data_IF_891838709940
#
_entry.id   IF_891838709940
#
_cell.length_a   1.000
_cell.length_b   1.000
_cell.length_c   1.000
_cell.angle_alpha   90.00
_cell.angle_beta   90.00
_cell.angle_gamma   90.00
#
_symmetry.space_group_name_H-M   'P 1'
#
loop_
_entity.id
_entity.type
_entity.pdbx_description
1 polymer ?
#
# COMPACT_ATOMS: atom_id res chain seq x y z
N UNK A 1 -17.96 -2.55 19.39
CA UNK A 1 -18.45 -2.76 18.13
C UNK A 1 -18.76 -1.40 17.49
N UNK A 2 -19.60 -0.86 17.31
CA UNK A 2 -19.98 0.59 16.57
C UNK A 2 -19.23 1.80 16.84
N UNK A 3 -18.21 1.60 18.29
CA UNK A 3 -16.93 2.50 18.42
C UNK A 3 -15.78 1.91 18.34
N UNK A 4 -15.64 0.82 17.92
CA UNK A 4 -14.58 0.02 17.61
C UNK A 4 -14.22 0.27 16.00
N UNK A 5 -15.39 -0.37 15.26
CA UNK A 5 -15.21 -0.25 14.02
C UNK A 5 -15.71 1.57 13.30
N UNK A 6 -15.46 2.54 14.15
CA UNK A 6 -15.43 3.54 13.79
C UNK A 6 -16.80 4.14 12.70
N UNK A 7 -18.38 3.90 13.39
CA UNK A 7 -18.97 3.77 12.31
C UNK A 7 -20.32 4.79 12.84
N UNK A 8 -19.86 5.93 14.34
CA UNK A 8 -20.74 6.85 14.69
C UNK A 8 -21.31 7.74 13.46
N UNK A 9 -20.22 8.35 12.72
CA UNK A 9 -20.44 9.33 11.93
C UNK A 9 -21.68 8.97 10.99
N UNK A 10 -21.76 7.51 10.43
CA UNK A 10 -22.10 6.96 9.20
C UNK A 10 -23.93 6.54 9.83
N UNK A 11 -24.17 6.20 10.70
CA UNK A 11 -25.45 5.86 11.54
C UNK A 11 -26.35 6.46 11.13
N UNK A 12 -26.67 7.68 10.73
CA UNK A 12 -27.36 8.49 9.69
C UNK A 12 -27.42 8.68 8.34
N UNK A 13 -26.75 8.09 8.01
CA UNK A 13 -26.59 7.83 6.55
C UNK A 13 -27.08 6.97 6.18
N UNK A 14 -27.20 7.33 4.60
CA UNK A 14 -27.97 5.97 3.56
C UNK A 14 -26.44 4.78 3.33
N UNK A 15 -27.05 3.68 2.79
CA UNK A 15 -26.13 2.52 2.51
C UNK A 15 -25.99 3.17 1.32
N UNK A 16 -26.54 3.89 0.11
CA UNK A 16 -26.08 4.27 -1.13
C UNK A 16 -25.13 5.36 -1.28
N UNK A 17 -25.16 5.65 -0.03
CA UNK A 17 -23.82 7.06 0.26
C UNK A 17 -22.54 7.20 0.86
N UNK A 18 -22.15 5.37 0.88
CA UNK A 18 -21.35 4.97 2.16
C UNK A 18 -19.96 4.95 1.10
N UNK A 19 -19.26 5.59 1.31
CA UNK A 19 -17.65 5.07 0.72
C UNK A 19 -17.30 3.70 0.50
N UNK A 20 -16.63 3.38 0.09
CA UNK A 20 -16.25 1.73 0.33
C UNK A 20 -15.52 0.92 1.07
N UNK A 21 -14.83 1.90 2.39
CA UNK A 21 -14.20 1.44 3.59
C UNK A 21 -15.57 1.91 4.65
N UNK A 22 -16.33 2.87 4.52
CA UNK A 22 -17.55 2.91 5.23
C UNK A 22 -18.53 1.60 5.18
N UNK A 23 -18.64 1.60 3.76
CA UNK A 23 -19.18 0.00 3.45
C UNK A 23 -19.04 -1.41 4.16
N UNK A 24 -17.69 -1.21 3.87
CA UNK A 24 -16.71 -2.52 4.41
C UNK A 24 -16.86 -2.30 6.06
N UNK A 25 -16.78 -1.43 6.64
CA UNK A 25 -16.86 -1.39 8.11
C UNK A 25 -18.14 -2.27 8.50
N UNK A 26 -19.12 -1.28 7.69
CA UNK A 26 -20.56 -1.69 8.11
C UNK A 26 -21.11 -3.04 7.83
N UNK A 27 -20.52 -3.36 6.94
CA UNK A 27 -20.56 -5.43 6.23
C UNK A 27 -19.73 -6.07 7.44
N UNK A 28 -19.13 -5.56 8.19
CA UNK A 28 -17.84 -6.53 8.79
C UNK A 28 -19.00 -6.41 10.27
N UNK A 29 -19.58 -4.82 10.58
CA UNK A 29 -20.45 -5.09 11.78
C UNK A 29 -22.00 -5.52 11.68
N UNK A 30 -22.55 -5.96 10.47
CA UNK A 30 -23.69 -6.61 10.28
C UNK A 30 -23.19 -8.32 10.53
N UNK A 31 -22.15 -8.45 9.90
CA UNK A 31 -21.53 -10.04 9.71
C UNK A 31 -21.79 -10.52 11.88
N UNK A 32 -20.34 -9.76 12.23
CA UNK A 32 -20.28 -9.91 13.68
C UNK A 32 -21.36 -9.96 14.23
N UNK A 33 -22.69 -8.89 14.43
CA UNK A 33 -23.75 -9.37 15.38
C UNK A 33 -24.83 -10.54 15.08
N UNK A 34 -25.10 -10.88 13.98
CA UNK A 34 -25.23 -12.67 13.47
C UNK A 34 -24.93 -13.49 14.53
N UNK A 35 -25.78 -14.00 14.98
CA UNK A 35 -25.31 -15.51 15.86
C UNK A 35 -25.21 -16.72 14.91
N UNK A 36 -24.36 -16.74 14.46
CA UNK A 36 -24.08 -17.99 13.61
C UNK A 36 -22.81 -18.65 14.38
N UNK A 37 -22.53 -20.01 14.22
CA UNK A 37 -21.37 -21.14 14.48
C UNK A 37 -20.38 -20.80 13.73
N UNK A 38 -20.42 -20.10 12.22
CA UNK A 38 -19.56 -20.27 11.43
C UNK A 38 -19.99 -18.73 10.93
N UNK A 39 -18.60 -18.18 10.80
CA UNK A 39 -18.23 -16.62 9.88
C UNK A 39 -17.26 -17.24 8.84
N UNK A 40 -17.46 -16.31 7.72
CA UNK A 40 -17.18 -16.17 6.72
C UNK A 40 -16.80 -14.69 6.29
N UNK A 41 -15.27 -14.26 6.27
CA UNK A 41 -15.17 -12.95 5.77
C UNK A 41 -14.01 -13.32 4.43
N UNK A 42 -14.34 -12.73 3.59
CA UNK A 42 -13.99 -12.18 2.06
C UNK A 42 -13.37 -10.98 1.60
N UNK A 43 -11.68 -10.34 1.88
CA UNK A 43 -11.25 -10.20 2.08
C UNK A 43 -11.40 -8.24 3.05
N UNK A 44 -11.77 -8.72 4.00
CA UNK A 44 -12.46 -7.76 4.98
C UNK A 44 -11.43 -6.40 5.07
N UNK A 45 -10.09 -6.40 4.47
CA UNK A 45 -9.50 -5.39 4.66
C UNK A 45 -9.45 -4.47 3.52
N UNK A 46 -10.38 -4.71 2.45
CA UNK A 46 -10.05 -3.63 1.12
C UNK A 46 -10.63 -2.63 1.44
N UNK A 47 -9.85 -1.53 0.99
CA UNK A 47 -10.40 -0.09 1.35
C UNK A 47 -10.15 0.31 2.01
N UNK A 48 -9.87 -0.37 3.30
CA UNK A 48 -9.47 0.07 4.68
C UNK A 48 -7.55 0.96 4.47
N UNK A 49 -8.16 2.07 5.72
CA UNK A 49 -6.24 2.27 6.33
C UNK A 49 -6.30 1.39 6.59
N UNK A 50 -4.90 1.73 7.32
CA UNK A 50 -3.74 1.00 8.41
C UNK A 50 -4.81 0.55 9.69
N UNK A 51 -5.60 2.05 10.68
CA UNK A 51 -5.90 1.89 11.93
C UNK A 51 -7.57 1.37 11.41
N UNK A 52 -7.99 1.12 10.33
CA UNK A 52 -9.39 0.89 10.14
C UNK A 52 -9.37 -1.11 10.00
N UNK A 53 -7.90 -1.15 9.17
CA UNK A 53 -7.78 -2.65 8.82
C UNK A 53 -7.50 -3.38 10.41
N UNK A 54 -6.48 -2.96 11.28
CA UNK A 54 -6.17 -3.64 12.69
C UNK A 54 -7.53 -3.25 13.73
N UNK A 55 -8.39 -2.40 13.69
CA UNK A 55 -9.88 -2.52 13.94
C UNK A 55 -10.67 -3.46 13.98
N UNK A 56 -10.56 -3.60 12.62
CA UNK A 56 -11.73 -5.04 12.00
C UNK A 56 -11.51 -5.67 11.98
N UNK A 57 -9.64 -5.94 12.17
CA UNK A 57 -8.96 -7.26 12.40
C UNK A 57 -9.08 -7.67 14.18
N UNK A 58 -9.17 -6.94 14.97
CA UNK A 58 -9.39 -6.72 16.43
C UNK A 58 -10.68 -7.38 16.40
N UNK A 59 -11.73 -6.82 15.85
CA UNK A 59 -13.39 -7.10 15.79
C UNK A 59 -13.22 -8.57 15.54
N UNK A 60 -12.83 -8.90 14.36
CA UNK A 60 -13.28 -10.33 13.74
C UNK A 60 -12.76 -11.44 14.69
N UNK A 61 -11.74 -10.77 15.12
CA UNK A 61 -10.72 -12.08 16.51
C UNK A 61 -11.70 -12.34 17.35
N UNK A 62 -12.06 -11.17 18.29
CA UNK A 62 -13.00 -11.11 19.28
C UNK A 62 -14.28 -12.30 19.30
N UNK A 63 -14.12 -12.77 17.56
CA UNK A 63 -15.71 -13.40 17.56
C UNK A 63 -15.14 -15.17 17.84
N UNK A 64 -13.79 -15.28 18.01
CA UNK A 64 -13.38 -16.43 18.76
C UNK A 64 -13.86 -16.80 19.89
N UNK A 65 -14.72 -18.12 19.54
CA UNK A 65 -15.17 -19.04 20.89
C UNK A 65 -14.64 -20.47 20.68
N UNK A 66 -15.12 -21.14 21.76
CA UNK A 66 -14.90 -22.35 21.45
C UNK A 66 -15.85 -23.04 20.77
N UNK A 67 -16.93 -22.85 20.51
CA UNK A 67 -17.87 -23.00 19.75
C UNK A 67 -18.10 -22.48 17.93
N UNK A 68 -17.20 -21.73 18.10
CA UNK A 68 -17.68 -21.17 16.70
C UNK A 68 -16.29 -20.99 15.53
N UNK A 69 -16.55 -21.21 14.54
CA UNK A 69 -15.18 -20.76 13.06
C UNK A 69 -15.14 -19.72 12.75
N UNK A 70 -14.81 -19.27 12.31
CA UNK A 70 -14.29 -18.27 11.16
C UNK A 70 -13.05 -18.73 10.15
N UNK A 71 -13.88 -18.19 9.08
CA UNK A 71 -13.19 -18.41 7.97
C UNK A 71 -12.33 -16.92 7.26
N UNK A 72 -11.62 -16.72 7.25
CA UNK A 72 -10.79 -15.50 6.25
C UNK A 72 -9.91 -15.34 5.00
N UNK A 73 -10.50 -14.41 3.92
CA UNK A 73 -10.01 -14.95 2.81
C UNK A 73 -9.30 -13.49 3.02
N UNK A 74 -7.57 -13.19 2.81
CA UNK A 74 -7.06 -11.70 2.66
C UNK A 74 -6.10 -11.99 1.82
N UNK A 75 -5.17 -10.80 1.59
CA UNK A 75 -4.27 -10.19 0.45
C UNK A 75 -3.25 -9.55 1.34
N UNK A 76 -3.60 -8.71 2.48
CA UNK A 76 -2.99 -8.28 3.24
C UNK A 76 -2.30 -9.06 4.34
N UNK A 77 -0.83 -9.69 4.12
CA UNK A 77 -0.19 -10.69 5.05
C UNK A 77 -0.01 -9.79 6.14
N UNK A 78 -0.09 -8.82 6.49
CA UNK A 78 0.02 -8.21 7.70
C UNK A 78 -1.15 -8.06 8.80
N UNK A 79 -2.45 -7.52 8.05
CA UNK A 79 -3.56 -8.66 8.46
C UNK A 79 -3.70 -9.94 8.61
N UNK A 80 -3.58 -10.76 7.87
CA UNK A 80 -3.44 -12.17 7.92
C UNK A 80 -2.48 -12.93 9.52
N UNK A 81 -1.18 -12.19 9.34
CA UNK A 81 -0.66 -12.40 10.88
C UNK A 81 -1.42 -12.57 12.10
N UNK A 82 -2.03 -11.33 12.30
CA UNK A 82 -2.68 -10.60 13.24
C UNK A 82 -4.26 -11.49 13.54
N UNK A 83 -4.82 -11.84 12.26
CA UNK A 83 -5.91 -12.64 12.49
C UNK A 83 -6.29 -14.13 12.48
N UNK A 84 -5.11 -14.69 11.76
CA UNK A 84 -5.08 -16.28 11.74
C UNK A 84 -4.62 -16.93 13.11
N UNK A 85 -4.80 -18.11 13.02
CA UNK A 85 -4.00 -18.71 14.06
C UNK A 85 -3.34 -20.06 13.16
N UNK A 86 -4.33 -20.35 11.57
CA UNK A 86 -3.98 -21.34 10.56
C UNK A 86 -3.86 -20.92 9.09
N UNK A 87 -3.32 -21.17 8.35
CA UNK A 87 -3.22 -20.55 6.91
C UNK A 87 -3.10 -21.80 6.21
N UNK A 88 -4.15 -21.45 5.08
CA UNK A 88 -3.99 -22.94 4.05
C UNK A 88 -3.51 -21.75 2.64
N UNK A 89 -2.72 -21.92 2.03
CA UNK A 89 -2.54 -21.26 0.67
C UNK A 89 -2.99 -21.96 -0.61
N UNK A 90 -3.24 -20.94 -1.25
CA UNK A 90 -4.10 -21.07 -2.54
C UNK A 90 -2.74 -21.01 -3.68
N UNK A 91 -2.67 -21.88 -4.78
CA UNK A 91 -1.36 -21.89 -5.56
C UNK A 91 -2.06 -22.72 -7.07
N UNK A 92 -1.80 -21.76 -8.19
CA UNK A 92 -2.37 -22.41 -9.17
C UNK A 92 -1.77 -21.49 -10.28
N UNK A 93 -2.88 -21.82 -11.58
CA UNK A 93 -2.84 -20.98 -12.87
C UNK A 93 -4.31 -20.39 -12.54
N UNK A 94 -3.89 -18.85 -12.66
CA UNK A 94 -4.82 -17.87 -12.38
C UNK A 94 -6.20 -18.25 -14.02
N UNK A 95 -7.31 -18.68 -13.27
CA UNK A 95 -8.54 -18.72 -14.26
C UNK A 95 -8.15 -20.52 -14.74
N UNK A 96 -7.36 -20.80 -14.31
CA UNK A 96 -7.14 -22.02 -15.24
C UNK A 96 -7.67 -23.07 -13.59
N UNK A 97 -6.76 -23.16 -13.00
CA UNK A 97 -7.02 -24.06 -11.79
C UNK A 97 -6.30 -23.89 -10.39
N UNK A 98 -7.08 -24.06 -9.71
CA UNK A 98 -6.14 -23.54 -7.92
C UNK A 98 -6.37 -25.06 -7.21
N UNK A 99 -5.10 -24.67 -6.41
CA UNK A 99 -5.21 -26.00 -5.61
C UNK A 99 -4.94 -25.21 -3.74
N UNK A 100 -5.37 -26.20 -2.82
CA UNK A 100 -5.38 -25.81 -1.54
C UNK A 100 -4.75 -26.20 -0.92
N UNK A 101 -3.54 -25.83 0.31
CA UNK A 101 -2.59 -26.63 0.65
C UNK A 101 -3.34 -27.14 2.21
N UNK A 102 -2.75 -27.63 2.56
CA UNK A 102 -2.77 -28.24 4.13
C UNK A 102 -3.12 -27.32 5.34
N UNK A 103 -3.37 -26.90 5.90
CA UNK A 103 -3.25 -26.14 6.90
C UNK A 103 -1.93 -26.36 8.19
N UNK A 104 -1.17 -24.62 7.63
CA UNK A 104 -0.41 -24.75 8.21
C UNK A 104 -0.31 -23.60 9.71
N UNK A 105 1.07 -24.00 10.39
CA UNK A 105 0.81 -22.32 11.22
C UNK A 105 1.06 -21.07 10.35
N UNK A 106 0.42 -19.90 11.24
CA UNK A 106 0.86 -18.20 10.80
C UNK A 106 1.84 -18.53 9.93
N UNK A 107 3.26 -18.41 10.84
CA UNK A 107 4.73 -18.29 10.30
C UNK A 107 5.19 -19.18 9.05
N UNK A 108 4.63 -20.39 8.81
CA UNK A 108 5.48 -21.33 8.31
C UNK A 108 4.46 -20.90 6.99
N UNK A 109 2.83 -20.61 6.67
CA UNK A 109 2.23 -20.55 5.38
C UNK A 109 2.37 -19.67 5.18
N UNK A 110 3.10 -18.02 5.41
CA UNK A 110 3.35 -16.96 5.23
C UNK A 110 4.58 -17.04 3.96
N UNK A 111 5.76 -17.88 4.87
CA UNK A 111 6.85 -18.49 4.30
C UNK A 111 7.08 -18.77 3.23
N UNK A 112 5.91 -20.00 3.47
CA UNK A 112 5.98 -20.93 2.04
C UNK A 112 5.01 -19.98 1.08
N UNK A 113 4.38 -18.97 1.07
CA UNK A 113 3.76 -18.32 0.58
C UNK A 113 4.61 -17.25 -0.42
N UNK A 114 5.87 -16.60 0.26
CA UNK A 114 6.92 -15.91 0.18
C UNK A 114 8.07 -16.42 -0.76
N UNK A 115 8.23 -17.39 -0.36
CA UNK A 115 9.77 -18.84 -0.98
C UNK A 115 9.06 -19.02 -2.51
N UNK A 116 7.60 -19.03 -2.51
CA UNK A 116 7.11 -19.88 -3.65
C UNK A 116 7.09 -21.40 -3.57
N UNK A 117 7.10 -22.33 -2.58
CA UNK A 117 7.05 -23.36 -2.65
C UNK A 117 7.12 -24.06 -1.21
N UNK A 118 5.84 -25.14 -1.29
CA UNK A 118 5.85 -26.04 -0.39
C UNK A 118 6.46 -27.12 -0.45
N UNK A 119 7.16 -27.53 1.02
CA UNK A 119 8.40 -28.05 1.13
C UNK A 119 8.11 -29.54 1.16
N UNK A 120 6.60 -29.66 1.86
CA UNK A 120 6.38 -30.93 2.06
C UNK A 120 5.58 -31.55 1.21
N UNK A 121 5.11 -30.86 0.17
CA UNK A 121 4.61 -31.83 -1.60
C UNK A 121 5.61 -31.97 -2.33
N UNK A 122 7.02 -31.44 -2.19
CA UNK A 122 8.09 -30.98 -2.67
C UNK A 122 7.71 -30.20 -4.03
N UNK A 123 6.90 -29.32 -4.04
CA UNK A 123 6.21 -28.34 -5.35
C UNK A 123 7.06 -26.93 -5.30
N UNK A 124 7.38 -26.19 -6.41
CA UNK A 124 7.22 -24.97 -6.57
C UNK A 124 6.23 -24.53 -7.46
N UNK A 125 5.28 -23.78 -6.93
CA UNK A 125 4.10 -22.54 -7.99
C UNK A 125 4.68 -21.39 -8.52
N UNK A 126 5.81 -20.73 -7.64
CA UNK A 126 6.45 -19.79 -7.91
C UNK A 126 7.88 -19.98 -8.53
N UNK A 127 8.66 -19.17 -10.14
CA UNK A 127 10.44 -19.25 -10.02
C UNK A 127 10.68 -18.49 -9.07
N UNK A 128 10.51 -17.41 -8.52
CA UNK A 128 11.17 -16.41 -8.03
C UNK A 128 10.21 -16.28 -5.89
N UNK A 129 11.77 -15.98 -5.62
CA UNK A 129 10.86 -16.62 -3.65
C UNK A 129 10.39 -14.27 -4.10
N UNK A 130 9.84 -14.09 -2.80
CA UNK A 130 9.29 -12.28 -2.39
C UNK A 130 10.55 -12.17 -1.44
N UNK A 131 11.35 -11.78 -1.33
CA UNK A 131 12.32 -11.52 -0.67
C UNK A 131 12.25 -9.77 -0.14
N UNK A 132 12.30 -9.79 1.36
CA UNK A 132 12.04 -8.17 1.56
C UNK A 132 13.33 -8.09 2.57
N UNK A 133 14.77 -8.79 1.92
CA UNK A 133 15.99 -7.84 2.33
C UNK A 133 15.76 -6.23 1.53
N UNK A 134 16.04 -5.55 2.69
CA UNK A 134 16.85 -3.99 2.08
C UNK A 134 17.56 -4.39 1.71
N UNK A 135 17.81 -3.96 0.45
CA UNK A 135 18.98 -4.36 -0.52
C UNK A 135 20.22 -3.61 0.04
N UNK A 136 21.34 -4.53 0.71
CA UNK A 136 23.06 -4.11 0.48
C UNK A 136 23.02 -4.05 -0.54
N UNK A 137 22.69 -3.31 -1.01
CA UNK A 137 23.25 -1.90 -2.40
C UNK A 137 24.13 -1.26 -1.87
N UNK A 138 24.37 -1.26 -0.55
CA UNK A 138 25.20 -0.50 0.27
C UNK A 138 27.13 -0.83 -0.20
N UNK A 139 26.96 -1.39 -1.18
CA UNK A 139 28.40 -1.91 -1.32
C UNK A 139 29.10 -1.71 -3.24
N UNK A 140 28.23 -0.95 -3.84
CA UNK A 140 28.15 -1.14 -5.17
C UNK A 140 28.04 1.07 -5.45
N UNK A 141 27.59 1.27 -4.33
CA UNK A 141 27.64 2.81 -4.15
C UNK A 141 28.52 3.81 -4.13
N UNK A 142 29.18 3.71 -5.55
CA UNK A 142 30.08 4.86 -5.42
C UNK A 142 29.39 5.83 -5.00
N UNK A 143 30.23 7.33 -4.06
CA UNK A 143 29.21 8.22 -3.79
C UNK A 143 28.75 8.44 -4.76
N UNK A 144 27.05 9.05 -4.98
CA UNK A 144 26.87 9.96 -6.06
C UNK A 144 27.03 11.10 -5.49
N UNK A 145 28.25 12.03 -6.07
CA UNK A 145 28.40 13.27 -6.47
C UNK A 145 27.06 13.79 -6.31
N UNK A 146 26.48 14.90 -5.40
CA UNK A 146 25.78 15.93 -5.50
C UNK A 146 24.17 15.64 -5.30
N UNK A 147 23.66 15.14 -4.78
CA UNK A 147 22.16 15.25 -4.60
C UNK A 147 21.21 16.46 -5.42
N UNK A 148 20.76 16.97 -6.09
CA UNK A 148 20.07 18.27 -6.20
C UNK A 148 19.01 18.37 -4.93
N UNK A 149 18.84 18.73 -4.08
CA UNK A 149 18.23 19.16 -2.89
C UNK A 149 16.97 20.26 -3.10
N UNK A 150 15.92 19.49 -2.99
CA UNK A 150 14.68 20.12 -3.12
C UNK A 150 13.79 20.12 -2.23
N UNK A 151 13.26 21.49 -2.10
CA UNK A 151 12.82 21.49 -0.52
C UNK A 151 11.21 22.14 -1.10
N UNK A 152 10.25 22.01 0.00
CA UNK A 152 9.11 22.74 -0.21
C UNK A 152 8.81 23.45 1.19
N UNK A 153 8.11 24.57 1.32
CA UNK A 153 7.54 25.53 2.10
C UNK A 153 6.74 24.67 3.12
N UNK A 154 6.50 25.19 4.27
CA UNK A 154 5.45 25.46 5.02
C UNK A 154 3.47 25.82 4.30
N UNK A 155 3.10 24.66 4.33
CA UNK A 155 1.64 24.96 3.71
C UNK A 155 0.47 24.65 4.14
N UNK A 156 -0.25 26.55 4.28
CA UNK A 156 -1.39 25.59 4.79
C UNK A 156 -2.74 25.03 3.72
N UNK A 157 -3.74 24.19 3.72
CA UNK A 157 -4.62 24.23 2.44
C UNK A 157 -6.29 24.05 3.55
N UNK A 158 -7.31 24.94 3.13
CA UNK A 158 -8.53 24.42 3.38
C UNK A 158 -9.50 23.79 3.02
N UNK A 159 -10.26 23.27 3.15
CA UNK A 159 -11.11 22.51 1.96
C UNK A 159 -12.82 22.12 3.04
N UNK A 160 -13.30 23.11 2.67
CA UNK A 160 -14.70 23.33 3.17
C UNK A 160 -14.21 23.22 5.26
N UNK A 161 -14.54 21.93 5.67
CA UNK A 161 -14.61 21.77 7.39
C UNK A 161 -13.17 21.33 7.30
N UNK A 162 -12.04 20.63 6.31
CA UNK A 162 -10.93 20.19 6.77
C UNK A 162 -9.75 21.20 6.79
N UNK A 163 -8.44 21.07 7.34
CA UNK A 163 -7.90 22.26 7.06
C UNK A 163 -6.41 21.04 7.38
N UNK A 164 -5.37 21.19 6.63
CA UNK A 164 -4.03 20.60 6.62
C UNK A 164 -3.34 21.49 6.13
N UNK A 165 -1.91 21.11 7.14
CA UNK A 165 -1.19 22.05 8.06
C UNK A 165 -0.43 20.96 7.21
N UNK A 166 0.84 21.17 6.29
CA UNK A 166 2.08 20.56 5.90
C UNK A 166 3.11 21.68 6.20
N UNK A 167 4.13 20.82 7.31
CA UNK A 167 5.75 21.25 7.37
C UNK A 167 6.56 20.88 6.60
N UNK A 168 7.50 22.59 6.46
CA UNK A 168 8.60 22.41 5.89
C UNK A 168 9.19 21.30 5.92
N UNK A 169 9.70 20.90 4.10
CA UNK A 169 10.62 19.42 3.80
C UNK A 169 11.31 19.71 2.96
N UNK A 170 12.56 18.87 3.12
CA UNK A 170 13.64 18.53 2.24
C UNK A 170 13.50 17.07 1.44
N UNK A 171 14.18 17.30 0.39
CA UNK A 171 13.98 15.87 -0.50
C UNK A 171 15.71 15.96 -1.37
N UNK A 172 15.63 14.77 -1.76
CA UNK A 172 16.60 14.42 -2.79
C UNK A 172 16.45 13.68 -3.61
N UNK A 173 17.44 14.16 -4.89
CA UNK A 173 17.13 12.74 -6.16
C UNK A 173 17.69 11.55 -5.60
N UNK A 174 17.08 10.67 -6.14
CA UNK A 174 16.79 9.19 -5.96
C UNK A 174 16.44 8.93 -4.20
N UNK A 175 15.28 9.44 -4.18
CA UNK A 175 15.30 9.27 -2.56
C UNK A 175 13.72 8.82 -3.33
N UNK A 176 12.66 8.21 -2.27
CA UNK A 176 11.85 7.49 -2.16
C UNK A 176 10.95 7.92 -0.40
N UNK A 177 10.00 8.83 -0.60
CA UNK A 177 9.34 9.26 0.31
C UNK A 177 7.84 8.56 0.71
N UNK A 178 7.60 8.25 1.45
CA UNK A 178 6.08 7.41 1.37
C UNK A 178 5.88 8.31 2.91
N UNK A 179 4.58 8.70 2.59
CA UNK A 179 3.19 9.05 2.92
C UNK A 179 2.63 8.28 3.81
N UNK A 180 2.43 8.20 5.55
CA UNK A 180 1.63 7.24 6.18
C UNK A 180 0.47 8.11 6.96
N UNK A 181 -0.79 7.45 6.41
CA UNK A 181 -1.86 8.15 7.62
C UNK A 181 -2.70 7.72 7.30
N UNK A 182 -3.67 7.84 8.49
CA UNK A 182 -5.27 7.53 8.38
C UNK A 182 -6.21 8.10 7.19
N UNK A 183 -7.04 7.64 6.67
CA UNK A 183 -8.23 8.13 5.31
C UNK A 183 -8.47 9.59 5.98
N UNK A 184 -8.39 10.61 5.06
CA UNK A 184 -8.95 11.71 4.94
C UNK A 184 -8.17 12.85 6.12
N UNK A 185 -6.81 11.99 6.15
CA UNK A 185 -5.74 13.05 7.03
C UNK A 185 -5.34 14.14 5.36
N UNK A 186 -5.61 14.55 4.48
CA UNK A 186 -4.82 15.12 3.12
C UNK A 186 -3.98 14.39 2.43
N UNK A 187 -3.48 13.15 2.52
CA UNK A 187 -2.63 12.79 1.72
C UNK A 187 -2.45 13.27 0.22
N UNK A 188 -3.69 12.83 -0.37
CA UNK A 188 -3.92 13.03 -2.08
C UNK A 188 -3.99 14.77 -1.83
N UNK A 189 -4.43 15.28 -1.00
CA UNK A 189 -4.24 16.67 -1.04
C UNK A 189 -2.92 17.18 -0.86
N UNK A 190 -2.14 16.74 -0.49
CA UNK A 190 -0.60 16.98 -0.27
C UNK A 190 -0.33 16.63 -1.60
N UNK A 191 -0.17 15.41 -2.43
CA UNK A 191 0.12 15.00 -3.54
C UNK A 191 -0.78 16.48 -4.54
N UNK A 192 -1.15 16.65 -4.78
CA UNK A 192 -2.35 17.64 -5.58
C UNK A 192 -1.73 18.61 -5.46
N UNK A 193 -1.24 19.37 -4.02
CA UNK A 193 -0.48 20.54 -4.39
C UNK A 193 1.08 20.52 -4.03
N UNK A 194 1.83 19.61 -4.53
CA UNK A 194 2.74 18.98 -5.43
C UNK A 194 3.27 18.64 -6.50
N UNK A 195 1.56 18.51 -7.27
CA UNK A 195 1.47 18.34 -8.77
C UNK A 195 1.00 19.27 -9.33
N UNK A 196 0.94 21.09 -8.92
CA UNK A 196 0.53 21.62 -9.20
C UNK A 196 -0.50 21.64 -9.30
N UNK A 197 -1.54 20.96 -9.22
CA UNK A 197 -2.87 20.83 -9.75
C UNK A 197 -4.12 21.35 -8.46
N UNK A 198 -2.99 21.88 -8.30
CA UNK A 198 -4.19 23.08 -6.06
C UNK A 198 -3.01 24.13 -6.02
N UNK A 199 -3.28 24.70 -5.33
CA UNK A 199 -2.74 25.70 -4.58
C UNK A 199 -2.77 26.01 -3.48
N UNK A 200 -1.59 26.21 -2.70
CA UNK A 200 -2.11 26.55 -1.36
C UNK A 200 -2.65 27.59 -1.03
N UNK A 201 -3.64 27.70 0.36
CA UNK A 201 -4.39 29.26 0.75
C UNK A 201 -2.88 30.56 1.42
N UNK A 202 -1.90 30.07 1.76
CA UNK A 202 -0.85 31.09 1.27
C UNK A 202 0.29 31.16 0.26
N UNK A 203 0.96 32.15 0.06
CA UNK A 203 1.82 32.93 -0.87
C UNK A 203 3.23 31.87 -1.44
N UNK A 204 3.21 31.19 -0.48
CA UNK A 204 4.33 30.07 -0.51
C UNK A 204 4.38 28.87 -1.48
N UNK A 205 4.63 28.63 -2.77
CA UNK A 205 4.50 27.63 -3.66
C UNK A 205 5.22 26.50 -3.67
N UNK A 206 5.37 25.49 -4.03
CA UNK A 206 6.09 24.66 -4.58
C UNK A 206 6.81 24.86 -5.77
N UNK A 207 8.17 24.78 -6.08
CA UNK A 207 8.82 25.17 -7.58
C UNK A 207 8.30 24.54 -8.47
N UNK A 208 7.86 24.75 -9.93
CA UNK A 208 7.87 24.36 -10.72
C UNK A 208 8.93 22.89 -11.41
N UNK A 209 8.03 21.68 -10.85
CA UNK A 209 9.34 20.65 -11.05
C UNK A 209 8.14 19.87 -12.49
N UNK A 210 8.72 18.95 -13.13
CA UNK A 210 7.98 17.96 -14.14
C UNK A 210 7.82 16.79 -13.07
N UNK A 211 6.23 16.91 -12.80
CA UNK A 211 5.91 16.08 -12.12
C UNK A 211 4.81 15.09 -12.77
N UNK A 212 5.42 13.40 -12.81
CA UNK A 212 4.27 12.28 -13.01
C UNK A 212 3.58 12.24 -11.90
N UNK A 213 1.92 12.27 -12.44
CA UNK A 213 0.77 11.37 -11.51
C UNK A 213 0.01 10.27 -11.61
N UNK A 214 0.24 9.12 -10.77
CA UNK A 214 -0.83 8.45 -10.25
C UNK A 214 -2.02 8.56 -9.62
N UNK A 215 -3.22 8.92 -10.24
CA UNK A 215 -4.44 9.02 -9.30
C UNK A 215 -4.93 7.70 -8.85
N UNK A 216 -5.17 7.85 -7.33
CA UNK A 216 -5.87 6.90 -6.55
C UNK A 216 -7.31 6.10 -7.34
N UNK A 217 -8.12 7.07 -7.83
CA UNK A 217 -9.09 6.79 -8.63
C UNK A 217 -8.67 6.78 -9.84
N UNK A 218 -8.83 5.20 -10.83
CA UNK A 218 -8.83 5.27 -11.88
C UNK A 218 -10.00 5.08 -12.37
N UNK A 219 -10.37 5.11 -13.32
CA UNK A 219 -11.36 4.90 -14.11
C UNK A 219 -11.19 4.98 -15.96
N UNK A 220 -11.03 3.99 -16.59
CA UNK A 220 -10.73 3.97 -17.86
C UNK A 220 -12.23 4.66 -18.70
N UNK A 221 -10.95 5.70 -19.25
CA UNK A 221 -11.48 6.72 -20.32
C UNK A 221 -11.29 7.13 -21.58
N UNK A 222 -10.15 6.16 -21.40
CA UNK A 222 -9.49 5.73 -23.23
C UNK A 222 -10.13 4.77 -23.85
N UNK A 223 -10.85 5.72 -25.62
CA UNK A 223 -11.57 4.15 -26.06
C UNK A 223 -10.49 3.73 -26.55
N UNK A 224 -10.07 2.53 -26.42
CA UNK A 224 -9.06 1.98 -27.95
C UNK A 224 -8.46 0.82 -26.60
N UNK A 225 -7.18 0.22 -27.30
CA UNK A 225 -6.85 -0.74 -26.64
C UNK A 225 -5.24 -0.28 -25.98
N UNK A 226 -4.78 -1.02 -25.12
CA UNK A 226 -3.61 -0.40 -23.90
C UNK A 226 -2.72 -0.14 -24.78
N UNK A 227 -2.42 -0.98 -25.70
CA UNK A 227 -1.13 -0.81 -27.11
C UNK A 227 -1.31 1.00 -27.30
N UNK A 228 -2.47 1.08 -27.31
CA UNK A 228 -2.41 2.39 -28.13
C UNK A 228 -2.72 3.61 -27.08
N UNK A 229 -3.01 3.20 -26.10
CA UNK A 229 -2.77 4.52 -24.88
C UNK A 229 -1.24 4.30 -24.61
N UNK A 230 -0.62 2.71 -24.58
CA UNK A 230 0.83 3.63 -24.61
C UNK A 230 1.57 4.12 -25.23
N UNK A 231 1.65 3.55 -26.94
CA UNK A 231 1.81 4.13 -27.74
C UNK A 231 1.59 5.95 -28.47
N UNK A 232 0.24 6.14 -27.43
CA UNK A 232 -0.24 7.84 -27.04
C UNK A 232 0.67 8.47 -26.35
N UNK A 233 0.88 7.80 -25.00
CA UNK A 233 1.16 8.95 -24.21
C UNK A 233 2.75 8.47 -23.77
N UNK A 234 3.73 7.42 -24.01
CA UNK A 234 4.95 6.82 -23.41
C UNK A 234 5.58 6.45 -24.43
N UNK A 235 5.01 6.90 -26.04
CA UNK A 235 5.70 5.99 -26.86
C UNK A 235 7.68 5.84 -27.05
N UNK A 236 8.03 6.70 -26.52
CA UNK A 236 9.66 6.63 -26.64
C UNK A 236 9.95 6.11 -25.29
N UNK A 237 9.66 6.27 -24.30
CA UNK A 237 9.84 4.92 -22.92
C UNK A 237 9.29 3.62 -22.91
N UNK A 238 8.14 3.30 -23.79
CA UNK A 238 7.97 1.99 -24.00
C UNK A 238 8.62 1.44 -25.05
N UNK A 239 9.11 2.15 -25.95
CA UNK A 239 9.99 1.36 -27.11
C UNK A 239 11.61 0.59 -26.67
N UNK A 240 11.74 1.21 -25.12
CA UNK A 240 13.71 1.27 -24.86
C UNK A 240 13.44 -0.14 -24.26
N UNK A 241 14.35 -0.63 -24.46
CA UNK A 241 14.62 -1.99 -24.09
C UNK A 241 14.63 -2.34 -22.45
N UNK A 242 15.41 -1.19 -21.88
CA UNK A 242 15.27 -1.10 -20.30
C UNK A 242 14.08 -1.18 -19.86
N UNK A 243 13.30 -0.13 -20.24
CA UNK A 243 11.64 -0.08 -19.66
C UNK A 243 10.94 -1.00 -19.72
N UNK A 244 11.11 -2.07 -20.77
CA UNK A 244 10.61 -3.12 -21.40
C UNK A 244 10.80 -4.03 -20.53
N UNK A 245 12.25 -4.27 -19.74
CA UNK A 245 12.68 -5.11 -19.28
C UNK A 245 12.34 -5.08 -17.27
N UNK A 246 12.33 -3.67 -17.46
CA UNK A 246 12.17 -3.32 -15.71
C UNK A 246 10.70 -3.24 -15.27
N UNK A 247 9.92 -2.57 -16.06
CA UNK A 247 8.83 -2.47 -15.71
C UNK A 247 7.57 -3.19 -16.35
N UNK A 248 7.52 -3.13 -18.18
CA UNK A 248 6.45 -3.48 -19.02
C UNK A 248 6.50 -4.80 -18.37
N UNK A 249 7.74 -5.90 -18.99
CA UNK A 249 7.48 -7.37 -18.62
C UNK A 249 7.24 -7.97 -16.69
N UNK A 250 7.92 -7.48 -16.18
CA UNK A 250 7.57 -7.59 -14.45
C UNK A 250 6.14 -7.58 -14.54
N UNK A 251 5.64 -6.50 -14.56
CA UNK A 251 4.07 -6.34 -14.79
C UNK A 251 2.96 -6.61 -15.41
N UNK A 252 3.66 -7.81 -16.17
CA UNK A 252 2.92 -8.69 -17.19
C UNK A 252 1.99 -7.84 -18.21
N UNK A 253 2.34 -6.72 -18.65
CA UNK A 253 1.40 -6.04 -19.75
C UNK A 253 1.25 -6.96 -20.80
N UNK A 254 1.71 -7.37 -20.82
CA UNK A 254 2.00 -8.29 -22.68
C UNK A 254 0.46 -8.80 -22.66
N UNK A 255 0.33 -9.52 -21.10
CA UNK A 255 -1.03 -10.36 -21.44
C UNK A 255 -2.25 -9.27 -21.65
N UNK A 256 -2.41 -8.25 -21.32
CA UNK A 256 -3.24 -7.41 -21.56
C UNK A 256 -3.03 -6.08 -22.89
N UNK A 257 -2.08 -6.00 -23.20
CA UNK A 257 -2.04 -4.81 -24.25
C UNK A 257 -2.70 -4.93 -25.70
N UNK A 258 -3.34 -6.13 -26.01
CA UNK A 258 -4.17 -6.00 -27.00
C UNK A 258 -5.62 -6.24 -26.31
N UNK A 259 -6.12 -5.69 -25.54
CA UNK A 259 -7.01 -5.40 -24.75
C UNK A 259 -7.75 -4.40 -24.46
N UNK A 260 -9.46 -4.07 -24.73
CA UNK A 260 -9.77 -2.78 -24.40
C UNK A 260 -9.34 -2.00 -23.35
N UNK A 261 -8.86 -0.87 -22.81
CA UNK A 261 -8.71 -0.17 -21.34
C UNK A 261 -10.36 -0.31 -20.57
N UNK A 262 -11.47 0.01 -21.41
CA UNK A 262 -12.81 -0.67 -21.21
C UNK A 262 -12.58 -2.05 -20.41
N UNK A 263 -12.44 -2.98 -20.75
CA UNK A 263 -12.40 -4.30 -20.35
C UNK A 263 -11.45 -4.51 -19.50
N UNK A 264 -10.79 -3.96 -18.93
CA UNK A 264 -9.44 -4.25 -17.63
C UNK A 264 -10.20 -4.68 -16.90
N UNK A 265 -9.60 -5.87 -15.39
CA UNK A 265 -9.76 -5.48 -14.04
C UNK A 265 -9.40 -4.53 -12.94
N UNK A 266 -10.27 -4.08 -12.30
CA UNK A 266 -9.04 -3.28 -11.35
C UNK A 266 -7.73 -3.50 -11.27
N UNK A 267 -7.51 -4.68 -10.98
CA UNK A 267 -6.09 -4.93 -11.05
C UNK A 267 -5.42 -4.30 -12.13
N UNK A 268 -5.59 -5.04 -13.04
CA UNK A 268 -4.74 -5.23 -14.68
C UNK A 268 -4.76 -3.45 -14.65
N UNK A 269 -5.73 -2.76 -14.67
CA UNK A 269 -6.27 -1.00 -14.63
C UNK A 269 -4.70 -1.07 -13.93
N UNK A 270 -5.02 -1.04 -12.82
CA UNK A 270 -3.57 -0.39 -11.61
C UNK A 270 -2.15 -0.44 -12.08
N UNK A 271 -2.14 -1.98 -12.55
CA UNK A 271 -0.51 -2.04 -13.28
C UNK A 271 -0.44 -1.51 -14.57
N UNK A 272 -1.38 -0.96 -15.52
CA UNK A 272 -1.27 0.13 -17.00
C UNK A 272 -1.39 0.98 -16.55
N UNK A 273 -1.78 1.93 -14.92
CA UNK A 273 -2.04 2.95 -14.55
C UNK A 273 -0.29 2.98 -13.70
N UNK A 274 0.41 2.40 -13.42
CA UNK A 274 1.61 2.52 -12.60
C UNK A 274 2.56 2.58 -14.16
N UNK A 275 2.43 1.26 -14.88
CA UNK A 275 3.23 1.94 -15.86
C UNK A 275 3.25 2.93 -16.72
N UNK A 276 2.09 3.82 -16.73
CA UNK A 276 1.81 5.17 -17.68
C UNK A 276 2.65 6.07 -16.89
N UNK A 277 2.49 5.99 -15.10
CA UNK A 277 3.62 7.17 -14.97
C UNK A 277 4.56 6.93 -14.79
N UNK A 278 4.95 5.29 -14.89
CA UNK A 278 6.74 5.64 -14.69
C UNK A 278 7.30 6.06 -16.16
N UNK A 279 6.62 5.60 -17.15
CA UNK A 279 6.56 6.00 -18.53
C UNK A 279 6.66 7.69 -18.77
N UNK A 280 5.75 8.46 -18.05
CA UNK A 280 5.79 9.89 -18.66
C UNK A 280 7.66 10.65 -18.04
N UNK A 281 8.33 11.15 -18.82
CA UNK A 281 9.11 11.71 -18.02
C UNK A 281 8.96 12.57 -17.46
N UNK A 282 9.30 12.26 -15.87
CA UNK A 282 9.69 13.48 -15.02
C UNK A 282 10.45 13.55 -14.00
N UNK A 283 10.65 13.66 -13.48
CA UNK A 283 11.99 14.53 -12.50
C UNK A 283 11.20 13.72 -10.76
N UNK A 284 10.11 13.96 -10.82
CA UNK A 284 8.88 13.49 -9.25
C UNK A 284 8.07 12.55 -9.69
N UNK A 285 7.86 11.62 -9.68
CA UNK A 285 6.28 10.55 -9.51
C UNK A 285 5.95 10.83 -8.24
N UNK A 286 4.43 10.77 -8.29
CA UNK A 286 3.69 11.36 -7.24
C UNK A 286 3.40 9.57 -7.69
N UNK A 287 2.85 9.20 -6.39
CA UNK A 287 1.99 7.64 -7.05
C UNK A 287 1.02 7.64 -5.48
N UNK A 288 -0.14 7.60 -5.77
CA UNK A 288 -1.35 7.17 -4.95
C UNK A 288 -1.95 6.09 -4.77
N UNK A 289 -1.85 5.47 -3.77
CA UNK A 289 -1.57 3.72 -3.70
C UNK A 289 -2.12 3.20 -4.25
N UNK A 290 -0.58 2.61 -4.64
CA UNK A 290 -0.11 1.73 -6.11
C UNK A 290 -0.72 0.22 -5.61
N UNK A 291 -0.95 0.18 -4.57
CA UNK A 291 -1.63 -0.97 -3.99
C UNK A 291 -2.73 -1.67 -4.01
N UNK A 292 -3.89 -0.43 -4.44
CA UNK A 292 -5.11 -0.86 -4.73
C UNK A 292 -5.39 -1.99 -5.93
N UNK A 293 -6.50 -2.97 -5.35
CA UNK A 293 -6.65 -3.70 -5.97
C UNK A 293 -5.82 -5.09 -6.56
N UNK A 294 -4.25 -4.79 -6.38
CA UNK A 294 -3.00 -5.32 -6.79
C UNK A 294 -3.66 -6.67 -5.31
N UNK A 295 -3.30 -7.91 -5.89
CA UNK A 295 -3.08 -9.16 -5.02
C UNK A 295 -1.81 -9.17 -4.05
N UNK A 296 -1.45 -9.76 -3.78
CA UNK A 296 0.12 -10.07 -2.83
C UNK A 296 1.49 -9.61 -3.76
N UNK A 297 1.14 -10.34 -4.44
CA UNK A 297 2.55 -10.99 -5.33
C UNK A 297 2.41 -9.69 -6.36
N UNK A 298 1.48 -9.08 -6.92
CA UNK A 298 1.34 -8.30 -7.94
C UNK A 298 1.88 -6.52 -7.13
N UNK A 299 1.70 -7.11 -5.45
CA UNK A 299 1.88 -5.43 -4.44
C UNK A 299 3.43 -5.77 -4.46
N UNK A 300 4.12 -6.72 -4.75
CA UNK A 300 5.47 -6.76 -4.31
C UNK A 300 6.34 -6.48 -5.21
N UNK A 301 5.79 -7.21 -6.80
CA UNK A 301 6.57 -6.53 -7.97
C UNK A 301 6.39 -5.45 -8.23
N UNK A 302 4.99 -4.62 -8.13
CA UNK A 302 4.74 -3.50 -8.15
C UNK A 302 5.77 -2.39 -7.22
N UNK A 303 6.56 -2.66 -6.12
CA UNK A 303 7.03 -1.90 -5.19
C UNK A 303 8.58 -2.40 -5.42
N UNK A 304 9.12 -3.90 -6.17
CA UNK A 304 10.27 -3.73 -6.95
C UNK A 304 10.38 -3.03 -7.95
N UNK A 305 9.77 -2.57 -9.05
CA UNK A 305 9.58 -1.70 -10.22
C UNK A 305 9.58 -0.66 -9.72
N UNK A 306 8.92 0.08 -8.84
CA UNK A 306 8.79 0.87 -8.53
C UNK A 306 10.28 1.72 -8.24
N UNK A 307 10.89 0.85 -6.83
CA UNK A 307 11.95 1.57 -6.13
C UNK A 307 13.15 1.52 -7.24
N UNK A 308 13.30 -0.20 -8.40
CA UNK A 308 14.33 -0.14 -8.80
C UNK A 308 14.09 0.96 -10.30
N UNK A 309 13.16 1.16 -10.81
CA UNK A 309 13.14 2.96 -11.76
C UNK A 309 13.92 3.91 -11.28
N UNK A 310 13.00 4.30 -10.09
CA UNK A 310 13.57 5.45 -9.69
C UNK A 310 14.94 5.82 -9.30
N UNK A 311 15.62 4.62 -8.45
CA UNK A 311 16.67 4.49 -8.20
C UNK A 311 17.65 4.44 -9.09
N UNK A 312 17.29 3.86 -10.16
CA UNK A 312 18.07 3.51 -11.77
C UNK A 312 18.36 4.95 -12.40
N UNK A 313 17.40 5.34 -12.16
CA UNK A 313 16.87 6.99 -13.25
C UNK A 313 17.29 8.06 -12.53
N UNK A 314 17.67 7.97 -11.19
CA UNK A 314 18.08 9.17 -10.00
C UNK A 314 16.70 10.06 -10.05
N UNK A 315 15.37 9.67 -9.72
CA UNK A 315 14.45 10.36 -9.81
C UNK A 315 13.99 10.41 -8.52
N UNK A 316 12.88 10.96 -8.10
CA UNK A 316 12.30 10.85 -6.87
C UNK A 316 11.13 10.26 -6.48
N UNK A 317 10.68 9.74 -6.16
CA UNK A 317 9.29 9.25 -6.06
C UNK A 317 8.24 9.72 -4.87
N UNK A 318 6.94 10.39 -4.24
CA UNK A 318 6.37 10.38 -3.41
C UNK A 318 5.20 9.09 -3.12
N UNK A 319 4.94 7.83 -2.19
CA UNK A 319 3.79 7.40 -2.46
C UNK A 319 3.33 7.24 -1.53
N UNK A 320 1.89 7.23 -1.40
CA UNK A 320 0.95 6.71 -0.44
C UNK A 320 0.90 5.59 -0.05
N UNK A 321 0.66 4.97 0.84
CA UNK A 321 0.36 3.73 1.04
C UNK A 321 -0.21 3.20 2.12
N UNK A 322 -1.02 2.39 2.16
CA UNK A 322 -1.44 1.32 3.10
C UNK A 322 -1.37 0.29 3.40
N UNK A 323 -0.22 -0.60 2.58
CA UNK A 323 0.26 -1.84 3.02
C UNK A 323 1.62 -1.56 3.39
N UNK A 324 1.63 -2.04 4.97
CA UNK A 324 2.79 -1.83 5.44
C UNK A 324 4.31 -2.37 4.90
N UNK A 325 4.23 -3.91 4.35
CA UNK A 325 5.00 -4.14 3.52
C UNK A 325 5.44 -4.01 2.15
N UNK A 326 4.78 -2.75 1.30
CA UNK A 326 4.52 -2.39 0.34
C UNK A 326 5.77 -0.93 0.62
N UNK A 327 5.12 -0.20 2.12
CA UNK A 327 5.41 0.82 2.51
C UNK A 327 7.09 0.73 3.33
N UNK A 328 7.26 -0.42 3.82
CA UNK A 328 8.17 -0.28 4.02
C UNK A 328 9.64 -0.84 2.93
N UNK A 329 9.35 -1.91 2.25
CA UNK A 329 10.24 -1.66 0.94
C UNK A 329 10.68 -0.87 -0.01
N UNK A 330 9.51 0.21 -0.11
CA UNK A 330 9.40 1.39 -0.80
C UNK A 330 10.49 2.57 -0.46
N UNK A 331 10.34 2.77 0.87
CA UNK A 331 10.38 3.71 2.29
C UNK A 331 11.82 3.94 2.03
N UNK A 332 12.61 5.29 1.76
CA UNK A 332 13.87 5.44 2.51
C UNK A 332 13.29 6.67 3.49
N UNK A 333 12.35 7.48 3.24
CA UNK A 333 11.83 8.30 4.23
C UNK A 333 10.64 8.14 4.33
N UNK A 334 9.77 9.19 5.37
CA UNK A 334 8.13 8.84 5.73
C UNK A 334 7.66 9.81 5.98
N UNK A 335 6.78 10.43 5.34
CA UNK A 335 5.76 11.49 6.22
C UNK A 335 5.04 10.93 7.29
N UNK A 336 5.02 11.33 8.10
CA UNK A 336 3.56 11.02 9.23
C UNK A 336 2.25 11.86 9.22
N UNK A 337 1.16 11.35 8.66
CA UNK A 337 -0.20 12.54 9.22
C UNK A 337 -0.09 12.38 10.70
N UNK A 338 -0.83 13.11 11.20
CA UNK A 338 -1.21 13.20 12.65
C UNK A 338 -2.36 14.01 12.42
N UNK A 339 -3.39 13.97 13.25
CA UNK A 339 -4.39 14.72 13.88
C UNK A 339 -6.00 13.99 13.53
N UNK A 340 -6.64 14.53 13.11
CA UNK A 340 -8.63 14.16 12.88
C UNK A 340 -8.54 14.29 11.70
N UNK A 341 -8.99 12.56 11.22
CA UNK A 341 -9.68 12.67 10.27
C UNK A 341 -10.62 13.55 9.61
N UNK A 342 -10.49 14.12 8.41
CA UNK A 342 -11.90 14.94 8.15
C UNK A 342 -12.08 16.15 8.68
N UNK A 343 -10.98 16.62 9.87
CA UNK A 343 -11.36 18.39 10.92
C UNK A 343 -9.98 18.69 10.57
N UNK A 344 -8.61 18.33 11.17
CA UNK A 344 -7.53 18.81 10.94
C UNK A 344 -6.42 18.20 11.20
N UNK A 345 -5.43 18.29 10.23
CA UNK A 345 -3.94 16.87 9.74
C UNK A 345 -3.15 17.84 9.77
N UNK A 346 -2.08 17.56 10.16
CA UNK A 346 -0.44 17.81 10.14
C UNK A 346 0.44 16.53 9.47
N UNK A 347 0.68 17.24 8.38
CA UNK A 347 1.81 16.37 7.90
C UNK A 347 3.37 16.86 8.64
N UNK A 348 3.89 15.93 8.70
CA UNK A 348 5.29 15.97 9.34
C UNK A 348 6.59 16.56 8.20
N UNK A 349 7.25 16.42 8.71
CA UNK A 349 8.52 16.81 7.56
C UNK A 349 9.08 15.46 7.08
N UNK A 350 9.60 15.21 6.33
CA UNK A 350 9.96 13.60 6.27
C UNK A 350 11.38 12.91 7.25
N UNK A 351 10.90 12.03 7.53
CA UNK A 351 11.75 11.42 8.82
C UNK A 351 12.55 10.02 8.24
N UNK A 352 13.50 10.01 8.90
CA UNK A 352 13.84 8.48 8.64
C UNK A 352 12.89 7.35 8.83
N UNK A 353 12.94 5.99 7.93
CA UNK A 353 11.93 4.99 7.91
C UNK A 353 11.96 4.68 9.75
N UNK A 354 12.73 4.10 10.30
CA UNK A 354 12.64 3.88 11.84
C UNK A 354 11.83 4.90 12.95
N UNK A 355 12.32 5.78 12.81
CA UNK A 355 11.69 7.26 13.51
C UNK A 355 10.37 7.30 12.95
N UNK A 356 10.08 7.92 11.73
CA UNK A 356 8.49 7.87 11.20
C UNK A 356 7.75 6.66 11.23
N UNK A 357 8.02 5.41 11.42
CA UNK A 357 7.54 4.04 11.27
C UNK A 357 7.05 3.88 13.10
N UNK A 358 8.08 4.19 13.66
CA UNK A 358 7.89 4.28 15.19
C UNK A 358 6.64 5.61 15.93
N UNK A 359 7.25 6.81 14.98
CA UNK A 359 5.92 7.78 15.24
C UNK A 359 4.65 6.97 14.86
N UNK A 360 4.41 6.97 13.48
CA UNK A 360 2.79 6.16 13.10
C UNK A 360 2.71 4.74 14.19
N UNK A 361 3.49 3.96 14.25
CA UNK A 361 2.73 2.73 14.95
C UNK A 361 2.54 2.50 16.33
N UNK A 362 2.93 4.22 17.39
CA UNK A 362 3.15 4.40 18.49
C UNK A 362 1.33 4.94 18.56
N UNK A 363 1.09 5.72 17.70
CA UNK A 363 -0.42 6.66 17.16
C UNK A 363 -1.56 6.09 17.08
N UNK A 364 -0.88 4.31 16.43
CA UNK A 364 -1.68 3.12 16.48
C UNK A 364 -1.76 2.24 17.64
N UNK A 365 -1.05 2.36 19.01
CA UNK A 365 -0.77 1.84 19.92
C UNK A 365 -0.46 0.20 19.30
N UNK A 366 0.30 0.33 18.33
CA UNK A 366 0.59 -1.10 18.04
C UNK A 366 2.39 -1.46 17.73
N UNK A 367 2.82 -2.73 17.78
CA UNK A 367 4.30 -2.94 18.19
C UNK A 367 4.63 -3.95 16.72
N UNK A 368 5.33 -3.49 15.90
CA UNK A 368 6.46 -4.67 15.04
C UNK A 368 7.22 -5.36 15.50
N UNK A 369 7.50 -6.39 15.12
CA UNK A 369 8.90 -7.09 14.76
C UNK A 369 9.28 -7.44 13.66
N UNK A 370 10.72 -7.82 13.07
CA UNK A 370 11.04 -8.91 12.02
C UNK A 370 11.08 -9.99 12.33
N UNK A 371 10.76 -10.99 11.18
CA UNK A 371 10.83 -12.20 10.78
C UNK A 371 12.37 -12.58 10.84
N UNK A 372 13.53 -13.34 11.29
CA UNK A 372 14.87 -13.36 11.43
C UNK A 372 14.86 -14.00 10.19
N UNK A 373 14.25 -15.16 9.02
CA UNK A 373 14.36 -15.42 8.43
C UNK A 373 14.04 -14.66 7.27
N UNK A 374 13.33 -14.30 6.80
CA UNK A 374 12.88 -13.02 5.76
C UNK A 374 13.15 -11.50 5.69
N UNK A 375 13.18 -11.23 7.02
CA UNK A 375 13.19 -9.51 7.45
C UNK A 375 11.81 -9.20 7.42
N UNK A 376 10.55 -9.46 6.77
CA UNK A 376 9.20 -9.11 6.98
C UNK A 376 8.96 -8.80 8.21
N UNK A 377 8.11 -7.43 7.35
CA UNK A 377 7.75 -6.93 8.91
C UNK A 377 6.23 -7.72 9.65
N UNK A 378 6.17 -7.76 10.58
CA UNK A 378 5.06 -8.96 11.54
C UNK A 378 4.44 -8.06 12.73
N UNK A 379 2.88 -7.76 12.71
CA UNK A 379 2.36 -7.39 13.82
C UNK A 379 2.57 -8.12 14.93
N UNK A 380 2.83 -7.71 15.78
CA UNK A 380 2.20 -8.36 17.55
C UNK A 380 0.91 -7.80 17.45
N UNK A 381 0.24 -9.56 18.34
CA UNK A 381 -1.14 -9.43 18.35
C UNK A 381 -1.22 -8.62 19.56
N UNK A 382 -2.39 -7.40 20.25
CA UNK A 382 -2.40 -6.94 20.96
C UNK A 382 -2.29 -7.48 22.21
N UNK A 383 -1.59 -6.91 23.65
CA UNK A 383 -1.17 -7.13 24.88
C UNK A 383 -0.65 -8.65 24.88
N UNK A 384 -0.01 -9.26 24.12
CA UNK A 384 1.25 -10.38 24.21
C UNK A 384 2.36 -9.99 24.56
N UNK A 385 3.28 -10.85 24.94
CA UNK A 385 4.45 -10.73 25.74
C UNK A 385 5.64 -9.72 25.26
N UNK A 386 5.46 -9.93 24.07
CA UNK A 386 6.78 -9.14 23.18
C UNK A 386 6.18 -8.01 22.72
N UNK A 387 4.21 -7.46 22.77
CA UNK A 387 3.87 -6.25 22.67
C UNK A 387 4.15 -5.65 23.47
N UNK A 388 3.90 -5.90 25.01
CA UNK A 388 4.54 -5.23 26.10
C UNK A 388 6.20 -5.01 26.10
N UNK A 389 6.83 -6.03 25.77
CA UNK A 389 8.52 -5.52 26.27
C UNK A 389 8.66 -4.13 25.49
N UNK A 390 8.52 -4.31 23.95
CA UNK A 390 8.44 -3.43 23.03
C UNK A 390 7.98 -2.15 23.35
N UNK A 391 6.40 -1.99 23.74
CA UNK A 391 5.57 -0.66 24.11
C UNK A 391 6.59 -0.23 25.83
N UNK A 392 7.76 -1.12 26.34
CA UNK A 392 8.19 -0.56 27.54
C UNK A 392 9.89 0.09 27.02
N UNK A 393 10.16 -0.34 25.88
CA UNK A 393 11.78 0.13 25.01
C UNK A 393 11.75 0.79 24.46
N UNK A 394 10.32 1.38 24.03
CA UNK A 394 10.40 2.72 23.19
C UNK A 394 10.21 3.70 24.15
#
# INVERSE_FOLDING_TARGET
>A
MINELDLRDVLDRQVNDLSGGELQRFAIAVVCIQNADIYMFDEPSSYLDVKQRLNAARTIRSLLQPDRYVIVVEHDLSVLDYLSDFICVLYGMPSVYGVVTMPFSVREGINIFLDGKVPTENLRFREESLTFRLAETAEDEKEVEKHRRYKYPDMVKTLGNFEITIKAGEFTDSEIIVMLGENGTGKTTFIKLLAGGMKADGEEQVPELNVSYKPQKISPKFPGTVRMLFLKKIKSMFMHPQFQTDVVKPMQIDNIIDQEVANLSGGELQRVAIVLSLGHPADIYLIDEPSAYLDSEQRIVAAKVIKRFILHNKKTAFVVEHDFIMATYLADRVVVYEGRPSIKALANSPQSLLSGMNKFLSSLHITFRRDPSNFRPRINKADSLKDKEQKSSE
#
